data_IF_947344994727
#
_entry.id   IF_947344994727
#
_cell.length_a   1.000
_cell.length_b   1.000
_cell.length_c   1.000
_cell.angle_alpha   90.00
_cell.angle_beta   90.00
_cell.angle_gamma   90.00
#
_symmetry.space_group_name_H-M   'P 1'
#
loop_
_entity.id
_entity.type
_entity.pdbx_description
1 polymer ?
#
# COMPACT_ATOMS: atom_id res chain seq x y z
N UNK A 1 29.54 -25.62 22.76
CA UNK A 1 28.22 -25.35 23.10
C UNK A 1 28.15 -24.40 23.57
N UNK A 2 28.86 -23.28 23.92
CA UNK A 2 28.69 -21.42 23.68
C UNK A 2 28.37 -20.70 22.78
N UNK A 3 29.21 -21.19 22.20
CA UNK A 3 29.12 -20.37 20.49
C UNK A 3 28.26 -20.05 19.62
N UNK A 4 27.26 -21.56 19.87
CA UNK A 4 26.13 -21.26 18.72
C UNK A 4 25.31 -20.76 19.47
N UNK A 5 24.92 -20.79 20.64
CA UNK A 5 23.85 -19.32 21.51
C UNK A 5 24.34 -18.11 21.56
N UNK A 6 25.45 -17.93 21.49
CA UNK A 6 26.07 -16.41 21.78
C UNK A 6 26.02 -15.84 19.95
N UNK A 7 26.32 -16.71 19.30
CA UNK A 7 25.65 -16.42 17.64
C UNK A 7 24.12 -15.61 17.46
N UNK A 8 23.27 -17.16 18.29
CA UNK A 8 21.85 -16.96 17.99
C UNK A 8 21.36 -15.82 18.88
N UNK A 9 22.11 -15.28 20.04
CA UNK A 9 21.86 -13.94 21.03
C UNK A 9 21.86 -12.86 19.82
N UNK A 10 23.02 -12.66 19.43
CA UNK A 10 23.74 -11.64 18.31
C UNK A 10 22.71 -11.53 17.20
N UNK A 11 22.38 -12.85 16.47
CA UNK A 11 21.70 -12.53 15.46
C UNK A 11 19.85 -11.94 15.51
N UNK A 12 19.72 -12.46 17.10
CA UNK A 12 17.87 -12.23 17.66
C UNK A 12 18.20 -10.85 17.64
N UNK A 13 19.20 -10.55 18.47
CA UNK A 13 19.59 -8.83 18.95
C UNK A 13 19.44 -8.13 17.68
N UNK A 14 20.42 -8.50 16.52
CA UNK A 14 20.36 -7.71 14.99
C UNK A 14 19.06 -7.65 14.42
N UNK A 15 18.20 -9.12 14.56
CA UNK A 15 16.70 -9.09 14.20
C UNK A 15 15.77 -8.20 14.94
N UNK A 16 15.68 -8.12 16.01
CA UNK A 16 15.28 -7.00 16.49
C UNK A 16 15.48 -5.79 16.43
N UNK A 17 16.86 -5.30 16.98
CA UNK A 17 17.18 -3.85 16.15
C UNK A 17 16.77 -3.60 15.09
N UNK A 18 16.84 -4.07 14.01
CA UNK A 18 16.27 -3.68 12.83
C UNK A 18 15.13 -3.94 12.39
N UNK A 19 13.94 -3.97 13.27
CA UNK A 19 12.77 -3.67 13.29
C UNK A 19 11.80 -4.27 11.75
N UNK A 20 12.93 -5.00 11.37
CA UNK A 20 12.02 -5.99 9.93
C UNK A 20 10.69 -7.15 10.37
N UNK A 21 11.26 -7.62 11.81
CA UNK A 21 9.50 -8.01 12.17
C UNK A 21 8.67 -7.68 12.45
N UNK A 22 8.36 -6.30 12.63
CA UNK A 22 7.57 -5.11 13.07
C UNK A 22 6.45 -5.24 12.17
N UNK A 23 6.62 -4.80 11.00
CA UNK A 23 5.18 -4.52 10.30
C UNK A 23 4.58 -5.86 9.80
N UNK A 24 5.20 -7.46 9.92
CA UNK A 24 4.29 -8.54 10.18
C UNK A 24 3.75 -8.74 11.29
N UNK A 25 4.12 -8.43 12.13
CA UNK A 25 3.82 -8.69 13.61
C UNK A 25 2.61 -7.50 13.80
N UNK A 26 3.03 -6.38 13.47
CA UNK A 26 1.39 -5.51 13.28
C UNK A 26 0.24 -5.66 12.77
N UNK A 27 0.84 -5.89 11.29
CA UNK A 27 -0.58 -6.98 10.46
C UNK A 27 -1.43 -7.85 10.75
N UNK A 28 -0.34 -9.10 11.95
CA UNK A 28 -0.68 -10.04 12.69
C UNK A 28 -1.60 -9.92 13.52
N UNK A 29 -1.51 -9.00 14.25
CA UNK A 29 -2.40 -7.89 15.70
C UNK A 29 -3.34 -7.73 14.67
N UNK A 30 -3.25 -6.62 13.94
CA UNK A 30 -4.51 -6.10 13.81
C UNK A 30 -5.46 -7.18 12.70
N UNK A 31 -5.07 -7.88 12.10
CA UNK A 31 -5.66 -8.67 10.74
C UNK A 31 -6.26 -10.40 11.61
N UNK A 32 -5.71 -10.33 12.87
CA UNK A 32 -5.87 -12.02 13.47
C UNK A 32 -6.15 -11.69 14.50
N UNK A 33 -5.78 -10.66 15.62
CA UNK A 33 -5.88 -11.41 16.89
C UNK A 33 -6.70 -10.06 17.64
N UNK A 34 -6.36 -8.69 17.27
CA UNK A 34 -6.93 -7.66 17.80
C UNK A 34 -8.42 -7.72 17.23
N UNK A 35 -9.39 -7.87 18.56
CA UNK A 35 -10.82 -7.22 18.27
C UNK A 35 -10.93 -5.78 18.07
N UNK A 36 -12.22 -6.35 16.53
CA UNK A 36 -12.92 -5.19 16.46
C UNK A 36 -14.30 -4.91 17.08
N UNK A 37 -13.88 -4.07 18.07
CA UNK A 37 -15.02 -4.19 19.02
C UNK A 37 -16.94 -3.90 18.99
N UNK A 38 -17.44 -4.07 19.24
CA UNK A 38 -18.76 -3.24 19.03
C UNK A 38 -19.00 -2.15 18.99
N UNK A 39 -18.01 -0.86 18.95
CA UNK A 39 -18.02 0.52 19.21
C UNK A 39 -18.08 1.08 17.56
N UNK A 40 -19.38 2.26 17.33
CA UNK A 40 -19.06 2.45 15.82
C UNK A 40 -20.30 1.79 15.25
N UNK A 41 -20.10 2.56 14.02
CA UNK A 41 -20.72 2.20 13.05
C UNK A 41 -19.73 1.13 12.42
N UNK A 42 -20.23 0.92 10.74
CA UNK A 42 -19.09 0.02 10.25
C UNK A 42 -17.46 0.93 9.35
N UNK A 43 -18.05 1.84 9.59
CA UNK A 43 -17.06 2.92 8.63
C UNK A 43 -15.80 3.09 9.92
N UNK A 44 -16.27 3.26 10.90
CA UNK A 44 -15.32 3.60 12.40
C UNK A 44 -14.41 2.80 12.88
N UNK A 45 -15.39 1.48 12.41
CA UNK A 45 -14.44 -0.44 12.52
C UNK A 45 -13.30 -0.55 11.86
N UNK A 46 -14.01 0.00 10.43
CA UNK A 46 -12.79 -0.23 9.39
C UNK A 46 -11.72 0.77 9.25
N UNK A 47 -12.27 1.97 9.72
CA UNK A 47 -10.87 3.24 10.33
C UNK A 47 -10.07 2.76 11.38
N UNK A 48 -10.68 2.59 12.27
CA UNK A 48 -9.98 1.46 13.76
C UNK A 48 -8.95 0.79 12.98
N UNK A 49 -9.48 0.02 12.03
CA UNK A 49 -8.49 -1.71 12.01
C UNK A 49 -7.20 -0.78 11.13
N UNK A 50 -7.37 -0.06 10.31
CA UNK A 50 -6.49 0.38 9.33
C UNK A 50 -5.51 1.58 10.38
N UNK A 51 -5.96 2.01 11.14
CA UNK A 51 -5.07 2.85 11.62
C UNK A 51 -4.04 3.04 12.65
N UNK A 52 -3.80 1.27 12.84
CA UNK A 52 -2.37 0.92 13.83
C UNK A 52 -1.62 0.39 13.21
N UNK A 53 -1.65 -0.03 11.33
CA UNK A 53 -0.95 -0.40 10.63
C UNK A 53 -1.02 0.16 9.10
N UNK A 54 -1.64 1.42 9.15
CA UNK A 54 -1.37 2.36 8.10
C UNK A 54 -0.17 2.51 7.80
N UNK A 55 1.14 2.93 8.33
CA UNK A 55 2.39 3.43 8.22
C UNK A 55 2.91 1.95 7.86
N UNK A 56 2.69 0.91 7.74
CA UNK A 56 3.70 -0.01 7.62
C UNK A 56 2.27 -0.84 6.65
N UNK A 57 1.39 -0.56 6.17
CA UNK A 57 0.62 -0.75 4.81
C UNK A 57 1.05 -1.47 3.75
N UNK A 58 2.40 -0.08 3.00
CA UNK A 58 2.96 -1.38 1.71
C UNK A 58 3.77 -2.43 1.79
N UNK A 59 4.51 -2.11 3.42
CA UNK A 59 5.77 -3.43 3.31
C UNK A 59 4.82 -4.45 3.33
N UNK A 60 3.51 -4.70 3.97
CA UNK A 60 3.08 -6.31 3.88
C UNK A 60 2.35 -6.29 2.87
N UNK A 61 1.55 -5.52 2.75
CA UNK A 61 1.38 -5.59 1.38
C UNK A 61 1.62 -5.81 -0.18
N UNK A 62 3.15 -5.30 -0.02
CA UNK A 62 3.78 -5.90 -1.46
C UNK A 62 3.91 -7.32 -1.26
N UNK A 63 4.22 -8.01 -0.01
CA UNK A 63 4.60 -9.51 0.08
C UNK A 63 3.12 -10.13 -0.50
N UNK A 64 1.98 -10.04 -0.91
CA UNK A 64 0.23 -10.24 -0.75
C UNK A 64 0.03 -10.08 -2.46
N UNK A 65 0.71 -9.07 -2.47
CA UNK A 65 -0.05 -8.58 -4.30
C UNK A 65 1.17 -9.04 -4.92
N UNK A 66 1.29 -10.14 -5.57
CA UNK A 66 2.50 -10.34 -6.32
C UNK A 66 2.36 -9.60 -8.22
N UNK A 67 1.02 -9.89 -8.30
CA UNK A 67 0.63 -9.51 -9.66
C UNK A 67 0.38 -8.18 -9.84
N UNK A 68 0.78 -7.09 -9.06
CA UNK A 68 0.48 -5.58 -8.69
C UNK A 68 1.22 -5.18 -10.00
N UNK A 69 2.58 -5.39 -10.22
CA UNK A 69 3.64 -4.58 -11.20
C UNK A 69 2.79 -5.20 -12.96
N UNK A 70 2.90 -6.62 -13.14
CA UNK A 70 2.36 -7.56 -14.43
C UNK A 70 0.90 -6.71 -14.72
N UNK A 71 -0.17 -6.21 -13.63
CA UNK A 71 -0.94 -5.43 -14.01
C UNK A 71 -0.88 -3.62 -14.14
N UNK A 72 -0.41 -3.45 -14.02
CA UNK A 72 -0.18 -1.87 -13.94
C UNK A 72 0.34 -1.53 -15.31
N UNK A 73 1.73 -2.53 -15.76
CA UNK A 73 2.34 -2.79 -16.73
C UNK A 73 1.51 -3.28 -18.00
N UNK A 74 0.42 -3.99 -17.68
CA UNK A 74 -0.34 -4.37 -18.80
C UNK A 74 -0.96 -3.20 -19.46
N UNK A 75 -1.62 -2.10 -18.10
CA UNK A 75 -2.97 -1.80 -18.40
C UNK A 75 -2.20 0.21 -18.83
N UNK A 76 -0.64 -0.24 -18.06
CA UNK A 76 0.04 0.96 -19.13
C UNK A 76 0.47 0.58 -20.91
N UNK A 77 0.70 -0.12 -21.02
CA UNK A 77 0.80 -0.75 -22.28
C UNK A 77 -0.55 -0.65 -23.12
N UNK A 78 -1.72 -0.96 -22.52
CA UNK A 78 -3.41 -1.11 -23.00
C UNK A 78 -3.57 0.80 -23.42
N UNK A 79 -3.05 1.80 -22.36
CA UNK A 79 -3.60 2.66 -22.29
C UNK A 79 -2.68 3.83 -23.51
N UNK A 80 -1.60 3.28 -23.46
CA UNK A 80 -0.53 3.49 -24.46
C UNK A 80 -1.09 3.80 -25.78
N UNK A 81 -1.42 2.28 -26.09
CA UNK A 81 -2.54 1.82 -27.35
C UNK A 81 -3.50 2.53 -27.19
N UNK A 82 -4.32 2.56 -26.48
CA UNK A 82 -5.58 3.54 -26.94
C UNK A 82 -5.25 4.92 -27.21
N UNK A 83 -4.05 5.75 -26.38
CA UNK A 83 -3.84 7.37 -26.79
C UNK A 83 -3.18 7.22 -28.25
N UNK A 84 -2.50 6.51 -28.79
CA UNK A 84 -2.16 6.34 -30.34
C UNK A 84 -3.33 6.59 -31.28
N UNK A 85 -4.48 6.09 -30.52
CA UNK A 85 -5.70 6.00 -31.93
C UNK A 85 -6.93 6.82 -31.10
N UNK A 86 -6.50 7.68 -30.30
CA UNK A 86 -7.27 8.63 -29.64
C UNK A 86 -7.02 9.48 -29.04
N UNK A 87 -6.15 10.86 -29.67
CA UNK A 87 -5.23 11.88 -29.24
C UNK A 87 -5.87 13.00 -28.15
N UNK A 88 -7.32 13.21 -28.48
CA UNK A 88 -8.00 14.41 -27.87
C UNK A 88 -8.73 13.92 -27.35
N UNK A 89 -9.03 12.62 -26.55
CA UNK A 89 -9.65 12.45 -25.18
C UNK A 89 -9.49 12.79 -24.16
N UNK A 90 -9.84 12.98 -23.16
CA UNK A 90 -9.40 13.12 -21.71
C UNK A 90 -9.29 11.80 -21.32
N UNK A 91 -7.84 11.36 -20.42
CA UNK A 91 -7.33 10.41 -19.48
C UNK A 91 -7.75 10.66 -18.06
N UNK A 92 -8.73 9.83 -17.87
CA UNK A 92 -9.05 10.02 -15.97
C UNK A 92 -8.99 8.25 -15.85
N UNK A 93 -8.23 8.77 -14.57
CA UNK A 93 -7.76 7.32 -13.81
C UNK A 93 -9.15 7.83 -12.81
N UNK A 94 -9.54 6.37 -11.80
CA UNK A 94 -10.58 6.30 -11.00
C UNK A 94 -9.96 5.30 -10.24
N UNK A 95 -9.22 5.29 -9.14
CA UNK A 95 -8.83 4.21 -8.17
C UNK A 95 -9.38 3.72 -6.85
N UNK A 96 -10.52 2.84 -6.86
CA UNK A 96 -11.14 2.77 -6.13
C UNK A 96 -10.73 1.84 -5.34
N UNK A 97 -11.02 1.97 -4.18
CA UNK A 97 -10.08 1.26 -3.01
C UNK A 97 -8.83 1.52 -2.86
N UNK A 98 -8.29 2.59 -3.68
CA UNK A 98 -6.56 2.52 -3.84
C UNK A 98 -6.01 3.12 -2.76
N UNK A 99 -6.59 3.05 -1.55
CA UNK A 99 -5.77 2.57 0.28
C UNK A 99 -4.87 4.13 0.19
N UNK A 100 -3.43 3.84 0.14
CA UNK A 100 -2.48 4.25 0.39
C UNK A 100 -2.05 5.07 -0.88
N UNK A 101 -2.48 4.87 -1.94
CA UNK A 101 -2.24 5.66 -2.98
C UNK A 101 -1.04 4.65 -4.26
N UNK A 102 -0.41 3.75 -3.75
CA UNK A 102 0.78 3.22 -4.04
C UNK A 102 0.47 2.44 -5.10
N UNK A 103 -0.48 2.22 -6.21
CA UNK A 103 -0.98 1.98 -7.24
C UNK A 103 -0.36 2.65 -8.10
N UNK A 104 -1.10 4.22 -7.82
CA UNK A 104 -0.53 5.39 -8.52
C UNK A 104 0.76 5.79 -8.50
N UNK A 105 1.45 5.94 -7.53
CA UNK A 105 2.74 6.20 -7.38
C UNK A 105 3.62 5.24 -8.20
N UNK A 106 2.96 4.23 -8.15
CA UNK A 106 3.84 2.79 -8.93
C UNK A 106 3.75 2.80 -10.46
N UNK A 107 2.46 3.37 -10.90
CA UNK A 107 2.09 3.60 -12.42
C UNK A 107 3.11 4.95 -12.49
N UNK A 108 3.48 5.35 -12.19
CA UNK A 108 4.72 6.26 -12.84
C UNK A 108 5.60 5.63 -13.64
N UNK A 109 6.07 4.58 -12.85
CA UNK A 109 7.44 3.86 -13.64
C UNK A 109 7.02 2.77 -14.61
N UNK A 110 6.05 2.86 -15.08
CA UNK A 110 5.51 2.37 -16.40
C UNK A 110 4.92 3.54 -17.66
N UNK A 111 4.01 4.27 -16.94
CA UNK A 111 3.36 5.31 -17.58
C UNK A 111 3.58 6.57 -16.57
N UNK A 112 3.84 8.01 -17.08
CA UNK A 112 4.15 9.03 -16.21
C UNK A 112 2.79 9.39 -15.90
N UNK A 113 2.36 9.29 -14.11
CA UNK A 113 0.80 10.15 -13.97
C UNK A 113 0.66 11.14 -14.57
N UNK A 114 1.75 12.45 -14.73
CA UNK A 114 1.48 13.51 -15.29
C UNK A 114 0.90 13.49 -17.04
N UNK A 115 0.35 11.79 -17.61
CA UNK A 115 -0.01 11.70 -18.59
C UNK A 115 -1.67 11.73 -18.41
N UNK A 116 -2.05 11.48 -17.55
CA UNK A 116 -3.66 11.25 -17.08
C UNK A 116 -4.36 13.19 -16.66
N UNK A 117 -4.68 13.51 -17.41
CA UNK A 117 -5.36 14.87 -17.03
C UNK A 117 -6.16 14.85 -15.80
N UNK A 118 -6.12 14.05 -14.99
CA UNK A 118 -6.98 13.62 -13.76
C UNK A 118 -6.83 12.34 -13.10
N UNK A 119 -6.85 12.33 -11.75
CA UNK A 119 -6.46 10.86 -11.08
C UNK A 119 -7.42 11.50 -9.71
N UNK A 120 -8.59 10.54 -9.51
CA UNK A 120 -9.37 9.97 -8.35
C UNK A 120 -9.13 8.85 -7.88
N UNK A 121 -8.20 9.14 -6.35
CA UNK A 121 -8.17 8.24 -5.40
C UNK A 121 -9.43 8.32 -4.27
N UNK A 122 -10.52 6.94 -4.61
CA UNK A 122 -11.08 6.74 -3.42
C UNK A 122 -11.58 5.83 -2.64
N UNK A 123 -11.51 5.85 -1.12
CA UNK A 123 -11.22 4.94 -0.32
C UNK A 123 -12.22 4.84 0.82
N UNK A 124 -12.83 3.76 1.34
CA UNK A 124 -13.73 4.18 2.81
C UNK A 124 -12.91 4.35 3.68
N UNK A 125 -11.63 4.46 3.72
CA UNK A 125 -10.28 4.01 4.74
C UNK A 125 -10.00 5.21 5.23
N UNK A 126 -10.35 6.37 5.90
CA UNK A 126 -9.81 7.23 6.01
C UNK A 126 -8.25 7.40 6.74
N UNK A 127 -7.91 6.68 7.54
CA UNK A 127 -6.24 6.42 7.94
C UNK A 127 -5.75 6.27 6.87
N UNK A 128 -6.07 5.50 5.74
CA UNK A 128 -4.94 5.43 4.66
C UNK A 128 -5.34 6.30 3.64
N UNK A 129 -6.41 7.09 3.71
CA UNK A 129 -6.35 8.05 2.37
C UNK A 129 -5.27 9.17 3.51
N UNK A 130 -5.29 9.00 4.13
CA UNK A 130 -4.28 10.13 5.09
C UNK A 130 -2.82 10.00 4.74
N UNK A 131 -2.40 8.91 4.50
CA UNK A 131 -0.91 8.41 3.94
C UNK A 131 -1.08 8.30 2.66
N UNK A 132 -2.15 8.40 1.91
CA UNK A 132 -2.19 9.16 0.05
C UNK A 132 -2.04 10.38 0.17
N UNK A 133 -2.36 11.36 0.82
CA UNK A 133 -2.54 12.64 0.82
C UNK A 133 -0.92 12.84 1.34
N UNK A 134 -0.42 12.09 2.02
CA UNK A 134 1.05 12.65 2.63
C UNK A 134 2.04 11.95 1.25
N UNK A 135 1.77 11.18 0.95
CA UNK A 135 2.58 10.82 -0.32
C UNK A 135 2.52 11.46 -1.47
N UNK A 136 1.55 12.19 -1.89
CA UNK A 136 1.21 12.98 -2.93
C UNK A 136 1.50 14.40 -2.45
N UNK A 137 1.41 14.90 -1.28
CA UNK A 137 2.39 16.12 -1.17
C UNK A 137 3.17 16.50 -1.14
N UNK A 138 4.28 15.12 -1.19
CA UNK A 138 5.74 14.88 -1.58
C UNK A 138 6.33 14.80 -2.95
N UNK A 139 5.21 14.34 -4.01
CA UNK A 139 5.52 14.29 -4.79
C UNK A 139 5.70 15.61 -6.23
#
# INVERSE_FOLDING_TARGET
>A
MFLPLLAAALLAACVWRSGVLRPYLTFIWHCFIRPLGKIGDQKARLDEFYAGQASVYDSTRNALLRGRKTMLSLSAAHLKSMRKNSTNQRLVWVDIGGGTGHNIELMDSFMPIAEFDAIYLIDLCEPLLQVARKRFASM
#
